data_IF_895027677168
#
_entry.id   IF_895027677168
#
_cell.length_a   1.000
_cell.length_b   1.000
_cell.length_c   1.000
_cell.angle_alpha   90.00
_cell.angle_beta   90.00
_cell.angle_gamma   90.00
#
_symmetry.space_group_name_H-M   'P 1'
#
loop_
_entity.id
_entity.type
_entity.pdbx_description
1 polymer ?
#
# COMPACT_ATOMS: atom_id res chain seq x y z
N UNK A 1 14.38 10.82 23.73
CA UNK A 1 14.46 11.48 22.79
C UNK A 1 13.35 11.03 21.52
N UNK A 2 12.12 11.50 22.19
CA UNK A 2 11.27 11.48 20.74
C UNK A 2 11.11 12.47 19.78
N UNK A 3 11.47 12.23 18.86
CA UNK A 3 11.63 13.13 17.73
C UNK A 3 9.95 13.05 16.76
N UNK A 4 9.47 14.01 16.94
CA UNK A 4 7.98 13.93 16.39
C UNK A 4 8.10 14.42 14.68
N UNK A 5 8.22 13.41 14.08
CA UNK A 5 8.77 13.81 12.40
C UNK A 5 7.84 13.55 11.29
N UNK A 6 6.09 13.78 12.44
CA UNK A 6 5.19 13.84 11.43
C UNK A 6 4.87 15.01 10.79
N UNK A 7 5.37 16.29 11.02
CA UNK A 7 5.24 17.61 10.27
C UNK A 7 6.40 17.71 9.21
N UNK A 8 7.33 16.69 9.04
CA UNK A 8 7.90 17.08 7.91
C UNK A 8 7.42 16.38 6.82
N UNK A 9 6.18 15.71 6.88
CA UNK A 9 5.42 15.89 5.17
C UNK A 9 5.32 16.98 5.07
N UNK A 10 4.63 17.80 5.73
CA UNK A 10 3.75 18.93 5.51
C UNK A 10 4.90 19.97 5.34
N UNK A 11 5.72 19.90 5.77
CA UNK A 11 6.96 20.71 5.53
C UNK A 11 7.58 20.51 4.05
N UNK A 12 7.54 19.57 3.66
CA UNK A 12 8.60 19.17 2.01
C UNK A 12 7.12 19.83 1.43
N UNK A 13 6.06 19.37 1.48
CA UNK A 13 4.67 19.62 0.54
C UNK A 13 5.06 21.58 0.37
N UNK A 14 5.27 22.22 1.69
CA UNK A 14 5.20 23.34 1.63
C UNK A 14 6.47 24.02 0.64
N UNK A 15 7.33 23.30 1.22
CA UNK A 15 8.78 24.27 0.02
C UNK A 15 8.28 23.21 -1.33
N UNK A 16 7.91 22.22 -1.19
CA UNK A 16 7.57 21.98 -2.86
C UNK A 16 6.98 23.14 -3.65
N UNK A 17 5.53 23.75 -3.00
CA UNK A 17 4.71 24.44 -3.64
C UNK A 17 5.43 25.95 -3.72
N UNK A 18 6.37 26.16 -2.61
CA UNK A 18 7.13 27.43 -2.43
C UNK A 18 8.32 27.97 -3.47
N UNK A 19 8.89 26.89 -3.84
CA UNK A 19 9.81 26.44 -4.74
C UNK A 19 9.91 26.45 -6.00
N UNK A 20 8.19 25.39 -6.27
CA UNK A 20 7.88 25.33 -7.85
C UNK A 20 8.47 23.64 -7.87
N UNK A 21 8.84 22.83 -7.61
CA UNK A 21 9.89 21.98 -7.09
C UNK A 21 9.04 20.88 -6.96
N UNK A 22 8.61 19.91 -7.98
CA UNK A 22 7.99 18.93 -7.27
C UNK A 22 8.82 17.53 -6.41
N UNK A 23 8.27 16.84 -5.59
CA UNK A 23 8.93 16.06 -5.25
C UNK A 23 8.90 14.15 -6.00
N UNK A 24 9.75 14.32 -6.37
CA UNK A 24 10.08 12.66 -7.04
C UNK A 24 9.39 11.72 -6.14
N UNK A 25 8.28 10.84 -7.22
CA UNK A 25 7.63 9.48 -6.54
C UNK A 25 8.35 8.78 -5.84
N UNK A 26 9.69 8.82 -6.19
CA UNK A 26 10.67 7.52 -5.27
C UNK A 26 11.50 8.71 -4.30
N UNK A 27 11.41 9.64 -4.09
CA UNK A 27 12.04 10.24 -3.12
C UNK A 27 11.73 9.94 -1.71
N UNK A 28 13.10 9.71 -1.24
CA UNK A 28 13.04 9.02 0.11
C UNK A 28 11.93 9.54 1.19
N UNK A 29 11.56 8.53 2.16
CA UNK A 29 10.08 9.12 3.05
C UNK A 29 9.41 9.82 2.82
N UNK A 30 9.77 10.97 1.78
CA UNK A 30 8.42 11.56 1.45
C UNK A 30 7.96 11.47 -0.15
N UNK A 31 8.64 11.00 -1.24
CA UNK A 31 7.92 10.53 -2.24
C UNK A 31 6.51 9.52 -2.10
N UNK A 32 5.70 9.98 -2.86
CA UNK A 32 4.75 8.66 -3.34
C UNK A 32 5.10 7.09 -2.81
N UNK A 33 6.14 6.66 -3.79
CA UNK A 33 6.33 5.15 -3.64
C UNK A 33 6.88 5.02 -2.37
N UNK A 34 7.66 6.16 -1.60
CA UNK A 34 8.35 5.41 -0.54
C UNK A 34 7.66 4.74 0.06
N UNK A 35 6.49 4.25 0.60
CA UNK A 35 5.67 3.20 1.05
C UNK A 35 4.65 2.36 0.49
N UNK A 36 5.15 2.25 -0.61
CA UNK A 36 4.48 1.23 -1.56
C UNK A 36 4.78 -0.21 -1.51
N UNK A 37 4.54 -1.38 -1.52
CA UNK A 37 4.71 -2.67 -1.85
C UNK A 37 4.13 -3.25 -3.26
N UNK A 38 4.45 -3.99 -3.97
CA UNK A 38 3.78 -4.60 -5.25
C UNK A 38 4.16 -6.26 -4.85
N UNK A 39 5.10 -6.59 -4.06
CA UNK A 39 5.65 -7.71 -4.46
C UNK A 39 4.84 -8.55 -2.88
N UNK A 40 4.81 -9.71 -3.05
CA UNK A 40 3.73 -10.84 -2.19
C UNK A 40 4.37 -11.32 -1.37
N UNK A 41 6.14 -11.08 -1.16
CA UNK A 41 6.50 -11.50 0.41
C UNK A 41 6.43 -9.95 1.75
N UNK A 42 6.64 -9.23 0.93
CA UNK A 42 6.31 -7.86 1.80
C UNK A 42 5.11 -7.69 1.96
N UNK A 43 3.81 -7.55 1.54
CA UNK A 43 2.40 -8.01 1.75
C UNK A 43 2.57 -8.84 2.80
N UNK A 44 2.71 -10.01 2.45
CA UNK A 44 2.56 -11.23 3.51
C UNK A 44 2.92 -11.02 4.72
N UNK A 45 4.42 -10.08 5.16
CA UNK A 45 5.07 -9.83 5.88
C UNK A 45 4.10 -8.77 6.91
N UNK A 46 3.27 -7.76 6.00
CA UNK A 46 2.61 -7.04 6.57
C UNK A 46 1.32 -7.41 6.95
N UNK A 47 0.51 -8.71 6.68
CA UNK A 47 -0.53 -9.09 6.93
C UNK A 47 -0.15 -9.50 8.05
N UNK A 48 1.27 -10.38 8.21
CA UNK A 48 0.84 -10.96 9.65
C UNK A 48 1.45 -10.46 10.54
N UNK A 49 1.98 -9.18 10.45
CA UNK A 49 2.19 -8.19 11.51
C UNK A 49 0.76 -7.33 12.02
N UNK A 50 -0.17 -6.88 11.15
CA UNK A 50 -1.36 -6.72 11.54
C UNK A 50 -2.04 -7.44 12.05
N UNK A 51 -1.90 -8.59 11.76
CA UNK A 51 -2.90 -10.14 12.13
C UNK A 51 -2.59 -10.09 13.74
N UNK A 52 -1.43 -10.02 14.17
CA UNK A 52 -0.62 -9.97 15.53
C UNK A 52 -1.47 -9.00 16.11
N UNK A 53 -1.67 -7.92 15.94
CA UNK A 53 -1.76 -6.29 16.46
C UNK A 53 -0.66 -5.47 16.70
N UNK A 54 0.31 -6.03 15.78
CA UNK A 54 1.51 -5.17 15.69
C UNK A 54 1.42 -4.40 14.48
N UNK A 55 0.82 -3.14 14.52
CA UNK A 55 0.50 -2.08 13.36
C UNK A 55 2.01 -1.52 13.07
N UNK A 56 2.90 -1.29 14.70
CA UNK A 56 4.39 -0.52 14.53
C UNK A 56 5.51 -1.95 13.37
N UNK A 57 5.03 -3.07 13.77
CA UNK A 57 6.24 -4.33 13.00
C UNK A 57 5.79 -3.72 11.64
N UNK A 58 4.57 -3.84 11.47
CA UNK A 58 4.14 -3.61 9.82
C UNK A 58 4.47 -2.40 8.88
N UNK A 59 4.33 -1.24 10.10
CA UNK A 59 5.36 -0.49 9.30
C UNK A 59 7.05 -0.13 9.22
N UNK A 60 7.94 -1.29 9.88
CA UNK A 60 8.92 -1.58 10.22
C UNK A 60 9.34 -2.24 9.44
N UNK A 61 8.93 -3.53 8.88
CA UNK A 61 9.34 -4.60 8.46
C UNK A 61 10.01 -4.36 6.60
N UNK A 62 10.02 -3.77 6.38
CA UNK A 62 11.11 -3.01 5.28
C UNK A 62 11.55 -0.98 5.02
N UNK A 63 10.83 -1.05 6.27
CA UNK A 63 11.43 0.61 6.28
C UNK A 63 12.62 0.93 7.10
N UNK A 64 13.84 2.02 7.03
CA UNK A 64 14.49 2.13 7.39
C UNK A 64 13.76 3.63 8.34
N UNK A 65 12.69 4.44 7.84
CA UNK A 65 11.85 4.56 8.80
C UNK A 65 10.71 4.59 8.90
N UNK A 66 9.94 4.10 9.63
CA UNK A 66 8.64 3.82 9.69
C UNK A 66 7.72 4.72 8.96
N UNK A 67 6.71 4.37 8.38
CA UNK A 67 6.19 5.04 7.61
C UNK A 67 5.04 6.03 8.92
N UNK A 68 4.38 5.51 9.64
CA UNK A 68 4.05 6.14 11.31
C UNK A 68 4.38 7.42 11.95
N UNK A 69 5.49 7.00 11.72
CA UNK A 69 6.62 8.17 12.23
C UNK A 69 6.56 9.53 11.54
N UNK A 70 5.83 9.37 10.24
CA UNK A 70 5.88 10.34 9.33
C UNK A 70 4.43 11.07 8.98
N UNK A 71 3.77 10.19 9.60
CA UNK A 71 2.15 10.33 9.34
C UNK A 71 1.64 9.72 7.94
N UNK A 72 2.49 8.77 7.61
CA UNK A 72 2.37 7.91 6.70
C UNK A 72 1.74 6.32 6.48
N UNK A 73 1.68 5.51 6.07
CA UNK A 73 0.86 4.34 6.02
C UNK A 73 1.83 3.13 4.94
N UNK A 74 1.91 1.96 5.22
CA UNK A 74 2.60 1.51 4.40
C UNK A 74 1.46 1.07 3.07
N UNK A 75 1.50 0.83 2.09
CA UNK A 75 0.64 0.90 0.76
C UNK A 75 0.51 -0.35 0.24
N UNK A 76 0.18 -1.04 -0.09
CA UNK A 76 -0.14 -2.52 -1.19
C UNK A 76 -0.12 -1.74 -1.84
N UNK A 77 0.26 -2.73 -3.29
CA UNK A 77 -0.58 -2.63 -4.63
C UNK A 77 -0.65 -3.83 -5.07
N UNK A 78 -1.13 -4.00 -6.08
CA UNK A 78 -2.02 -4.94 -6.89
C UNK A 78 -1.62 -4.80 -8.13
N UNK A 79 -1.01 -5.63 -8.67
CA UNK A 79 -0.28 -5.61 -9.82
C UNK A 79 0.59 -6.90 -10.03
N UNK A 80 1.06 -7.29 -11.56
CA UNK A 80 1.95 -8.51 -11.97
C UNK A 80 2.48 -8.94 -11.20
N UNK A 81 3.25 -8.26 -10.07
CA UNK A 81 4.41 -8.78 -9.09
C UNK A 81 4.15 -9.58 -7.67
N UNK A 82 2.31 -9.22 -7.68
CA UNK A 82 1.74 -9.60 -6.74
C UNK A 82 1.56 -10.73 -6.49
N UNK A 83 1.21 -11.05 -4.59
CA UNK A 83 0.82 -12.26 -4.50
C UNK A 83 -0.47 -12.42 -3.75
N UNK A 84 -1.67 -13.14 -4.01
CA UNK A 84 -2.71 -13.51 -3.42
C UNK A 84 -2.59 -12.42 -1.45
N UNK A 85 -1.66 -12.42 -1.34
CA UNK A 85 -1.54 -11.29 -0.13
C UNK A 85 -1.64 -10.17 -0.28
N UNK A 86 -1.54 -9.62 -1.27
CA UNK A 86 -1.74 -8.16 -1.66
C UNK A 86 -3.06 -8.26 -2.33
N UNK A 87 -3.40 -9.18 -2.92
CA UNK A 87 -4.74 -8.97 -2.81
C UNK A 87 -6.18 -8.74 -1.52
N UNK A 88 -5.41 -9.82 -0.59
CA UNK A 88 -6.15 -9.95 0.55
C UNK A 88 -5.83 -8.72 1.47
N UNK A 89 -5.14 -8.43 1.77
CA UNK A 89 -4.57 -6.46 2.17
C UNK A 89 -4.83 -5.68 2.10
N UNK A 90 -4.94 -5.45 0.79
CA UNK A 90 -5.95 -4.52 -0.27
C UNK A 90 -7.55 -4.43 0.05
N UNK A 91 -8.03 -5.39 -0.10
CA UNK A 91 -9.49 -5.41 0.30
C UNK A 91 -9.62 -5.40 2.38
N UNK A 92 -9.00 -5.71 2.81
CA UNK A 92 -8.96 -5.63 4.37
C UNK A 92 -9.12 -4.18 4.77
N UNK A 93 -8.01 -3.85 3.93
CA UNK A 93 -7.45 -1.56 4.44
C UNK A 93 -8.77 -1.12 3.71
N UNK A 94 -9.49 -1.68 3.02
CA UNK A 94 -11.05 -1.14 2.46
C UNK A 94 -11.76 -1.65 3.47
N UNK A 95 -12.46 -2.58 4.13
CA UNK A 95 -13.07 -3.30 4.79
C UNK A 95 -14.13 -4.14 3.92
N UNK A 96 -13.25 -4.38 2.92
CA UNK A 96 -14.06 -5.27 1.56
C UNK A 96 -13.89 -6.93 2.03
N UNK A 97 -14.70 -7.74 2.21
CA UNK A 97 -15.04 -9.32 2.58
C UNK A 97 -14.01 -9.82 1.69
N UNK A 98 -12.75 -10.27 1.99
CA UNK A 98 -11.99 -10.89 1.22
C UNK A 98 -12.30 -12.42 1.27
N UNK A 99 -13.01 -12.55 0.19
CA UNK A 99 -13.63 -14.27 -0.48
C UNK A 99 -12.84 -14.82 -1.14
N UNK A 100 -11.96 -16.19 -0.98
CA UNK A 100 -11.36 -16.78 -1.98
C UNK A 100 -12.10 -16.59 -3.27
N UNK A 101 -12.82 -16.59 -3.69
CA UNK A 101 -13.42 -15.96 -4.96
C UNK A 101 -12.90 -14.72 -5.40
N UNK A 102 -12.96 -13.62 -4.84
CA UNK A 102 -13.03 -12.60 -5.02
C UNK A 102 -11.26 -12.16 -4.86
N UNK A 103 -10.76 -12.89 -3.80
CA UNK A 103 -8.95 -12.65 -4.02
C UNK A 103 -9.20 -13.59 -5.80
N UNK A 104 -9.32 -14.88 -5.93
CA UNK A 104 -8.58 -15.37 -7.56
C UNK A 104 -9.34 -14.16 -8.43
N UNK A 105 -10.15 -13.64 -8.37
CA UNK A 105 -10.69 -12.33 -9.62
C UNK A 105 -9.47 -11.53 -9.65
N UNK A 106 -9.31 -11.09 -8.90
CA UNK A 106 -8.49 -10.04 -9.03
C UNK A 106 -7.19 -10.13 -9.07
N UNK A 107 -6.30 -11.38 -8.34
CA UNK A 107 -5.12 -12.02 -8.42
C UNK A 107 -5.32 -12.41 -9.79
N UNK A 108 -5.92 -12.99 -10.22
CA UNK A 108 -5.84 -13.39 -11.98
C UNK A 108 -5.18 -11.71 -12.88
N UNK A 109 -6.79 -11.01 -12.87
CA UNK A 109 -6.73 -10.14 -13.17
C UNK A 109 -5.15 -8.87 -13.26
N UNK A 110 -4.84 -9.24 -11.86
CA UNK A 110 -3.20 -8.37 -11.83
C UNK A 110 -2.08 -9.41 -12.68
N UNK A 111 -2.68 -10.76 -12.70
CA UNK A 111 -1.91 -11.53 -13.71
C UNK A 111 -1.46 -11.16 -14.90
N UNK A 112 -2.82 -11.30 -15.75
CA UNK A 112 -2.88 -10.65 -16.78
C UNK A 112 -2.78 -9.38 -17.23
N UNK A 113 -2.39 -8.44 -16.57
CA UNK A 113 -1.72 -6.92 -16.08
C UNK A 113 -0.41 -7.03 -16.76
N UNK A 114 -0.21 -5.15 -17.32
CA UNK A 114 0.90 -5.23 -17.46
C UNK A 114 1.88 -4.07 -16.90
N UNK A 115 0.73 -3.37 -16.16
CA UNK A 115 1.41 -2.63 -14.88
C UNK A 115 0.13 -2.90 -13.49
N UNK A 116 0.96 -2.14 -12.79
CA UNK A 116 -0.27 -2.12 -11.39
C UNK A 116 -1.35 -1.73 -11.25
N UNK A 117 -2.77 -1.97 -11.18
CA UNK A 117 -4.13 -2.07 -11.00
C UNK A 117 -4.79 -0.93 -10.48
N UNK A 118 -5.32 0.36 -11.45
CA UNK A 118 -5.64 1.38 -10.52
C UNK A 118 -6.76 1.47 -9.29
N UNK A 119 -7.05 1.71 -8.44
CA UNK A 119 -8.03 1.99 -7.66
C UNK A 119 -9.67 1.31 -7.92
N UNK A 120 -9.60 2.74 -9.29
CA UNK A 120 -10.94 2.01 -10.19
C UNK A 120 -11.48 0.91 -10.89
N UNK A 121 -10.29 -0.36 -11.02
CA UNK A 121 -10.12 -1.07 -12.09
C UNK A 121 -10.59 -2.44 -10.74
N UNK A 122 -9.92 -2.49 -9.47
CA UNK A 122 -9.91 -2.83 -8.63
C UNK A 122 -11.62 -2.86 -8.01
N UNK A 123 -11.87 -1.57 -7.67
CA UNK A 123 -13.20 -1.51 -7.19
C UNK A 123 -14.38 -1.85 -8.05
N UNK A 124 -14.34 -2.06 -9.18
CA UNK A 124 -15.28 -2.64 -10.39
C UNK A 124 -15.01 -4.27 -10.13
N UNK A 125 -13.83 -4.46 -10.15
CA UNK A 125 -13.61 -6.06 -10.08
C UNK A 125 -14.58 -6.56 -9.02
N UNK A 126 -14.94 -5.57 -7.52
CA UNK A 126 -15.15 -6.17 -6.68
C UNK A 126 -16.54 -6.57 -6.72
N UNK A 127 -17.18 -5.18 -7.40
CA UNK A 127 -18.59 -4.98 -7.83
C UNK A 127 -18.87 -6.20 -8.76
N UNK A 128 -17.89 -6.76 -9.75
CA UNK A 128 -18.31 -8.15 -10.77
C UNK A 128 -18.86 -10.04 -9.93
N UNK A 129 -19.37 -9.55 -8.25
CA UNK A 129 -19.50 -10.62 -7.84
C UNK A 129 -20.17 -11.81 -8.89
N UNK A 130 -19.13 -12.67 -8.73
CA UNK A 130 -19.86 -14.20 -10.10
C UNK A 130 -21.36 -14.48 -9.21
N UNK A 131 -22.00 -14.48 -10.17
CA UNK A 131 -23.56 -14.87 -9.67
C UNK A 131 -23.81 -16.64 -9.46
N UNK A 132 -23.65 -17.08 -8.15
CA UNK A 132 -23.83 -18.04 -7.49
C UNK A 132 -24.87 -18.52 -8.31
#
# INVERSE_FOLDING_TARGET
SHWNLQPLSGLCDLVSRATGVAIPESYPVFGKDAYRTQTGVHAAAILKARAKGHDWLADRVYSGIPAAMVGRRQEVEVGPMSGQANVTCWLQERGIESSPALVQTIFQAAKESTAVLSEERLLALCQRRPKS
#
